data_IF_008400912319
#
_entry.id   IF_008400912319
#
_cell.length_a   1.000
_cell.length_b   1.000
_cell.length_c   1.000
_cell.angle_alpha   90.00
_cell.angle_beta   90.00
_cell.angle_gamma   90.00
#
_symmetry.space_group_name_H-M   'P 1'
#
loop_
_entity.id
_entity.type
_entity.pdbx_description
1 polymer ?
#
# COMPACT_ATOMS: atom_id res chain seq x y z
N UNK A 1 -23.77 8.76 -1.68
CA UNK A 1 -23.43 8.87 -3.39
C UNK A 1 -22.57 7.65 -2.77
N UNK A 2 -23.39 6.69 -3.50
CA UNK A 2 -22.53 4.84 -3.97
C UNK A 2 -21.17 5.49 -4.78
N UNK A 3 -20.23 5.24 -4.83
CA UNK A 3 -19.94 5.38 -6.23
C UNK A 3 -19.46 3.85 -6.60
N UNK A 4 -20.14 3.51 -7.62
CA UNK A 4 -20.03 2.00 -7.76
C UNK A 4 -18.16 1.37 -8.19
N UNK A 5 -17.56 1.90 -7.80
CA UNK A 5 -16.21 1.95 -7.87
C UNK A 5 -15.41 2.11 -6.71
N UNK A 6 -16.16 1.91 -5.73
CA UNK A 6 -15.61 1.79 -4.22
C UNK A 6 -15.30 0.33 -3.99
N UNK A 7 -14.33 -0.34 -4.06
CA UNK A 7 -14.22 -1.51 -3.50
C UNK A 7 -14.06 -1.18 -1.89
N UNK A 8 -14.66 -0.86 -1.10
CA UNK A 8 -14.77 -0.78 0.15
C UNK A 8 -15.11 -1.92 1.20
N UNK A 9 -14.69 -2.66 1.82
CA UNK A 9 -15.16 -4.14 2.62
C UNK A 9 -15.17 -3.16 4.19
N UNK A 10 -16.02 -3.24 4.83
CA UNK A 10 -16.18 -2.81 6.28
C UNK A 10 -16.35 -3.72 6.93
N UNK A 11 -15.41 -4.35 7.72
CA UNK A 11 -15.51 -5.21 8.91
C UNK A 11 -15.83 -4.89 10.23
N UNK A 12 -16.75 -4.70 10.86
CA UNK A 12 -17.11 -4.20 12.85
C UNK A 12 -16.91 -5.57 13.30
N UNK A 13 -16.90 -5.41 14.76
CA UNK A 13 -17.12 -6.34 15.76
C UNK A 13 -16.37 -5.97 16.78
N UNK A 14 -16.72 -6.77 17.94
CA UNK A 14 -15.78 -6.60 18.83
C UNK A 14 -14.86 -6.96 19.07
N UNK A 15 -13.53 -6.71 20.63
CA UNK A 15 -12.23 -6.83 20.72
C UNK A 15 -12.29 -8.39 20.88
N UNK A 16 -11.28 -9.14 20.08
CA UNK A 16 -10.86 -10.56 20.26
C UNK A 16 -11.87 -11.49 19.06
N UNK A 17 -12.52 -10.88 18.74
CA UNK A 17 -13.72 -11.55 17.61
C UNK A 17 -13.10 -12.13 16.25
N UNK A 18 -11.33 -12.16 16.34
CA UNK A 18 -10.72 -12.79 15.10
C UNK A 18 -10.75 -11.76 13.74
N UNK A 19 -11.26 -10.55 13.72
CA UNK A 19 -11.48 -9.51 12.67
C UNK A 19 -9.90 -9.22 11.75
N UNK A 20 -8.69 -8.98 12.84
CA UNK A 20 -7.37 -9.38 11.70
C UNK A 20 -7.10 -10.44 11.51
N UNK A 21 -7.84 -11.85 11.98
CA UNK A 21 -7.17 -13.04 11.74
C UNK A 21 -8.33 -13.49 10.46
N UNK A 22 -9.25 -12.34 9.79
CA UNK A 22 -10.29 -13.13 8.77
C UNK A 22 -9.08 -12.10 7.41
N UNK A 23 -9.14 -10.69 8.19
CA UNK A 23 -8.39 -10.29 6.54
C UNK A 23 -7.27 -11.11 6.76
N UNK A 24 -6.03 -11.57 7.18
CA UNK A 24 -5.04 -12.32 7.01
C UNK A 24 -5.73 -13.45 5.90
N UNK A 25 -6.96 -14.61 6.90
CA UNK A 25 -7.16 -15.16 5.92
C UNK A 25 -7.37 -15.16 4.30
N UNK A 26 -8.05 -13.89 4.17
CA UNK A 26 -8.72 -12.85 2.70
C UNK A 26 -7.47 -12.72 1.82
N UNK A 27 -6.26 -12.20 2.57
CA UNK A 27 -5.12 -11.70 2.00
C UNK A 27 -3.94 -12.97 1.53
N UNK A 28 -4.22 -14.18 2.29
CA UNK A 28 -3.81 -15.55 1.50
C UNK A 28 -4.08 -15.89 0.77
N UNK A 29 -5.72 -16.13 0.82
CA UNK A 29 -6.48 -16.83 -0.78
C UNK A 29 -6.04 -14.94 -1.97
N UNK A 30 -6.01 -13.69 -1.47
CA UNK A 30 -5.70 -13.19 -2.85
C UNK A 30 -4.30 -13.42 -3.36
N UNK A 31 -3.38 -13.69 -2.17
CA UNK A 31 -1.89 -14.49 -2.36
C UNK A 31 -2.15 -15.67 -3.65
N UNK A 32 -2.53 -15.85 -3.44
CA UNK A 32 -2.49 -17.64 -3.99
C UNK A 32 -2.90 -17.75 -5.31
N UNK A 33 -4.52 -16.99 -5.60
CA UNK A 33 -4.81 -16.13 -6.84
C UNK A 33 -3.86 -15.86 -7.30
N UNK A 34 -3.26 -14.68 -6.89
CA UNK A 34 -2.17 -13.98 -7.99
C UNK A 34 -1.08 -14.71 -8.68
N UNK A 35 -0.98 -15.86 -8.15
CA UNK A 35 0.45 -16.40 -8.07
C UNK A 35 0.02 -17.57 -9.30
N UNK A 36 -1.29 -17.73 -9.44
CA UNK A 36 -1.61 -18.80 -11.10
C UNK A 36 -1.14 -18.36 -12.21
N UNK A 37 -0.92 -19.19 -12.66
CA UNK A 37 -1.07 -18.70 -14.88
C UNK A 37 -2.25 -18.05 -15.44
N UNK A 38 -3.33 -18.08 -14.39
CA UNK A 38 -4.75 -17.39 -14.48
C UNK A 38 -5.06 -16.12 -14.26
N UNK A 39 -3.72 -15.66 -13.40
CA UNK A 39 -3.47 -14.03 -12.65
C UNK A 39 -3.31 -12.96 -13.90
N UNK A 40 -3.99 -12.22 -14.11
CA UNK A 40 -3.67 -11.09 -15.13
C UNK A 40 -1.80 -10.89 -15.24
N UNK A 41 -1.07 -10.20 -16.27
CA UNK A 41 0.13 -10.39 -16.33
C UNK A 41 0.50 -9.08 -15.50
N UNK A 42 1.17 -9.29 -14.71
CA UNK A 42 1.53 -7.96 -13.63
C UNK A 42 0.68 -7.70 -12.53
N UNK A 43 -0.20 -8.80 -12.11
CA UNK A 43 -0.96 -8.40 -10.72
C UNK A 43 0.07 -8.54 -9.62
N UNK A 44 0.17 -7.17 -9.14
CA UNK A 44 1.37 -7.17 -7.55
C UNK A 44 -0.30 -7.24 -6.44
N UNK A 45 0.10 -7.90 -5.56
CA UNK A 45 -0.94 -7.75 -4.58
C UNK A 45 0.29 -7.21 -3.40
N UNK A 46 -0.23 -6.07 -2.84
CA UNK A 46 0.45 -5.19 -1.46
C UNK A 46 -0.30 -4.97 -0.65
N UNK A 47 -0.27 -5.25 0.67
CA UNK A 47 -0.92 -4.64 2.13
C UNK A 47 -0.34 -4.09 3.19
N UNK A 48 -1.20 -3.21 4.00
CA UNK A 48 0.06 -2.66 5.45
C UNK A 48 -0.85 -2.90 6.20
N UNK A 49 -0.74 -3.36 7.13
CA UNK A 49 -1.77 -3.62 8.37
C UNK A 49 -1.74 -1.94 9.21
N UNK A 50 -2.67 -0.77 9.89
CA UNK A 50 -2.54 -0.18 10.54
C UNK A 50 -2.90 -0.78 12.19
N UNK A 51 -1.67 0.07 12.72
CA UNK A 51 -1.95 -0.80 14.61
C UNK A 51 -2.00 0.73 15.27
N UNK A 52 -3.31 0.82 15.80
CA UNK A 52 -4.10 1.95 16.43
C UNK A 52 -3.16 2.17 17.83
N UNK A 53 -2.49 1.66 18.22
CA UNK A 53 -1.48 1.47 19.60
C UNK A 53 -0.09 2.17 19.20
N UNK A 54 0.29 2.37 17.48
CA UNK A 54 1.86 2.15 16.86
C UNK A 54 1.68 3.54 16.25
N UNK A 55 1.86 4.73 17.14
CA UNK A 55 2.20 5.62 15.92
C UNK A 55 3.66 6.11 14.71
N UNK A 56 4.02 5.08 15.37
CA UNK A 56 4.99 4.79 13.57
C UNK A 56 4.06 4.14 12.03
N UNK A 57 2.92 3.59 12.39
CA UNK A 57 2.16 2.45 11.56
C UNK A 57 0.81 2.78 11.90
N UNK A 58 0.63 3.89 12.11
CA UNK A 58 -0.46 4.52 12.03
C UNK A 58 -1.02 6.07 11.24
N UNK A 59 -0.13 6.47 10.32
CA UNK A 59 -0.39 7.36 9.67
C UNK A 59 -0.82 6.75 8.31
N UNK A 60 -1.35 8.02 7.44
CA UNK A 60 -1.43 8.26 6.16
C UNK A 60 -0.14 7.97 5.19
N UNK A 61 1.10 8.51 6.11
CA UNK A 61 2.02 8.35 5.30
C UNK A 61 2.68 7.23 5.59
N UNK A 62 2.52 6.38 6.80
CA UNK A 62 3.36 5.13 6.69
C UNK A 62 2.61 4.38 5.99
N UNK A 63 1.65 4.12 6.42
CA UNK A 63 0.62 3.38 5.07
C UNK A 63 1.27 3.27 3.47
N UNK A 64 1.97 4.71 2.86
CA UNK A 64 2.08 4.94 1.68
C UNK A 64 3.16 4.49 1.40
N UNK A 65 4.40 4.94 2.46
CA UNK A 65 5.80 4.49 2.62
C UNK A 65 5.80 2.77 2.40
N UNK A 66 5.21 2.19 2.96
CA UNK A 66 5.16 0.80 3.34
C UNK A 66 4.56 0.19 2.14
N UNK A 67 3.55 0.86 1.26
CA UNK A 67 3.14 0.42 -0.12
C UNK A 67 3.89 0.40 -0.99
N UNK A 68 4.55 1.52 -1.30
CA UNK A 68 5.53 2.11 -2.29
C UNK A 68 6.74 1.17 -1.89
N UNK A 69 7.20 0.83 -0.47
CA UNK A 69 8.24 -0.19 -0.55
C UNK A 69 7.92 -1.30 -0.86
N UNK A 70 6.72 -1.92 -0.53
CA UNK A 70 6.28 -3.49 -1.11
C UNK A 70 6.08 -3.49 -2.68
N UNK A 71 5.79 -2.32 -3.35
CA UNK A 71 5.33 -2.50 -5.11
C UNK A 71 6.93 -2.48 -5.07
N UNK A 72 7.98 -1.65 -4.78
CA UNK A 72 9.44 -1.38 -5.56
C UNK A 72 10.19 -2.85 -4.83
N UNK A 73 9.71 -3.16 -4.23
CA UNK A 73 10.61 -4.56 -3.86
C UNK A 73 10.20 -5.71 -4.56
N UNK A 74 8.86 -5.75 -5.18
CA UNK A 74 8.05 -7.03 -6.07
C UNK A 74 8.23 -6.26 -7.59
N UNK A 75 8.16 -5.42 -7.94
CA UNK A 75 8.48 -5.04 -9.24
C UNK A 75 10.27 -4.09 -8.75
N UNK A 76 11.42 -4.25 -9.31
CA UNK A 76 12.41 -3.13 -9.44
C UNK A 76 11.85 -2.02 -10.31
N UNK A 77 11.79 -2.21 -11.06
CA UNK A 77 11.35 -1.35 -12.28
C UNK A 77 10.44 0.03 -12.27
N UNK A 78 9.67 -0.22 -10.80
CA UNK A 78 9.07 0.82 -10.60
C UNK A 78 9.91 1.97 -9.44
N UNK A 79 10.95 0.92 -9.13
CA UNK A 79 12.03 2.17 -8.66
C UNK A 79 12.30 3.38 -9.23
N UNK A 80 12.14 3.43 -10.38
CA UNK A 80 12.53 4.83 -10.97
C UNK A 80 11.45 5.77 -10.64
N UNK A 81 10.44 5.32 -10.06
CA UNK A 81 9.39 6.64 -9.65
C UNK A 81 9.78 7.35 -8.38
N UNK A 82 10.40 6.36 -7.71
CA UNK A 82 10.84 6.99 -6.25
C UNK A 82 12.22 7.70 -6.48
N UNK A 83 13.22 7.24 -7.28
CA UNK A 83 14.14 7.96 -8.02
C UNK A 83 13.93 9.05 -8.09
N UNK A 84 13.09 8.99 -9.01
CA UNK A 84 12.74 10.72 -9.95
C UNK A 84 12.27 11.71 -9.25
N UNK A 85 11.62 11.64 -8.06
CA UNK A 85 11.37 12.45 -6.68
C UNK A 85 12.40 12.65 -6.15
N UNK A 86 13.62 11.83 -5.75
CA UNK A 86 14.96 11.75 -4.67
C UNK A 86 15.64 12.73 -5.42
N UNK A 87 16.03 12.40 -6.59
CA UNK A 87 16.76 13.20 -7.51
C UNK A 87 16.67 14.74 -7.85
N UNK A 88 15.49 15.03 -7.39
CA UNK A 88 14.96 16.63 -7.14
C UNK A 88 15.22 17.06 -5.74
N UNK A 89 14.93 16.68 -4.56
CA UNK A 89 14.71 17.14 -3.71
C UNK A 89 15.73 16.27 -2.46
N UNK A 90 16.06 15.11 -2.78
CA UNK A 90 17.30 14.16 -1.71
C UNK A 90 15.94 13.72 -0.67
N UNK A 91 16.84 13.57 0.54
CA UNK A 91 16.38 12.70 1.48
C UNK A 91 15.29 13.46 2.57
N UNK A 92 15.83 15.33 2.27
CA UNK A 92 14.67 15.81 2.84
C UNK A 92 13.14 15.45 2.59
N UNK A 93 12.79 14.93 1.24
CA UNK A 93 11.66 15.12 0.44
C UNK A 93 10.92 13.88 1.28
N UNK A 94 10.77 13.08 2.20
CA UNK A 94 10.75 11.84 3.31
C UNK A 94 10.38 12.06 4.21
N UNK A 95 10.96 12.93 5.15
CA UNK A 95 11.04 13.87 6.44
C UNK A 95 10.01 15.03 5.98
N UNK A 96 9.28 15.20 7.69
CA UNK A 96 7.74 15.49 8.03
C UNK A 96 6.98 15.93 6.93
N UNK A 97 6.40 17.42 6.93
CA UNK A 97 4.96 17.86 6.64
C UNK A 97 5.11 17.72 4.84
N UNK A 98 6.27 17.56 4.02
CA UNK A 98 6.62 17.42 2.49
C UNK A 98 6.18 15.81 1.99
N UNK A 99 6.45 14.97 3.34
CA UNK A 99 6.66 13.24 3.08
C UNK A 99 4.87 12.85 2.31
N UNK A 100 4.03 13.69 2.80
CA UNK A 100 2.71 12.82 2.42
C UNK A 100 2.46 13.25 1.05
N UNK A 101 3.22 14.68 0.19
CA UNK A 101 2.51 15.24 -0.95
C UNK A 101 3.92 14.44 -1.92
N UNK A 102 5.02 14.04 -1.74
CA UNK A 102 6.16 13.22 -2.15
C UNK A 102 5.92 12.18 -2.88
N UNK A 103 5.30 11.40 -1.31
CA UNK A 103 4.82 9.92 -1.19
C UNK A 103 3.25 9.90 -2.19
N UNK A 104 2.35 10.49 -1.92
CA UNK A 104 1.40 10.15 -2.55
C UNK A 104 1.24 10.97 -3.98
N UNK A 105 2.74 11.55 -4.48
CA UNK A 105 2.65 11.37 -6.17
C UNK A 105 3.80 10.22 -6.69
N UNK A 106 4.31 10.00 -5.86
CA UNK A 106 5.28 8.63 -6.30
C UNK A 106 4.11 7.57 -6.63
N UNK A 107 3.18 7.24 -5.36
CA UNK A 107 2.19 6.35 -5.66
C UNK A 107 1.38 6.68 -6.30
N UNK A 108 0.71 7.15 -6.88
CA UNK A 108 0.15 7.51 -8.06
C UNK A 108 0.80 7.66 -8.87
N UNK A 109 2.29 7.96 -9.48
CA UNK A 109 2.51 7.28 -10.94
C UNK A 109 3.14 6.15 -10.84
N UNK A 110 3.16 5.54 -9.55
CA UNK A 110 3.25 3.96 -9.60
C UNK A 110 2.03 2.80 -10.05
N UNK A 111 0.84 3.77 -9.68
CA UNK A 111 -0.34 3.13 -10.01
C UNK A 111 -0.99 3.26 -11.51
N UNK A 112 0.04 4.54 -12.22
CA UNK A 112 -0.41 4.82 -13.58
C UNK A 112 0.55 4.43 -14.86
N UNK A 113 1.34 3.11 -14.18
CA UNK A 113 2.35 2.56 -15.05
C UNK A 113 1.94 1.58 -15.13
#
# INVERSE_FOLDING_TARGET
HENKESRLLWIRGDPGKGKTMLLCGIIDNLKEAAGTASAPSGCLLTYFFCQATDQRINSATAVLRGLIYLLADKQPALLKHVLKEYDGAGKELFVDTNSWFALSKIFTNILQD
#
